data_IF_031116264722
#
_entry.id   IF_031116264722
#
_cell.length_a   1.000
_cell.length_b   1.000
_cell.length_c   1.000
_cell.angle_alpha   90.00
_cell.angle_beta   90.00
_cell.angle_gamma   90.00
#
_symmetry.space_group_name_H-M   'P 1'
#
loop_
_entity.id
_entity.type
_entity.pdbx_description
1 polymer ?
#
# COMPACT_ATOMS: atom_id res chain seq x y z
N UNK A 1 -27.10 36.68 -6.40
CA UNK A 1 -26.51 36.14 -7.02
C UNK A 1 -24.96 35.48 -7.40
N UNK A 2 -24.00 36.15 -6.57
CA UNK A 2 -22.23 35.68 -6.85
C UNK A 2 -22.35 33.93 -6.03
N UNK A 3 -23.09 34.20 -4.58
CA UNK A 3 -23.64 32.55 -4.73
C UNK A 3 -23.54 31.41 -5.53
N UNK A 4 -24.70 31.72 -5.64
CA UNK A 4 -24.63 30.53 -7.28
C UNK A 4 -24.23 30.48 -8.22
N UNK A 5 -23.83 31.38 -9.02
CA UNK A 5 -22.44 31.44 -9.80
C UNK A 5 -21.64 30.03 -9.24
N UNK A 6 -21.35 30.58 -8.34
CA UNK A 6 -19.94 29.48 -7.71
C UNK A 6 -20.47 28.05 -7.60
N UNK A 7 -21.42 27.35 -7.42
CA UNK A 7 -22.34 26.58 -7.16
C UNK A 7 -22.61 25.91 -8.95
N UNK A 8 -22.81 27.10 -8.98
CA UNK A 8 -23.17 26.54 -11.10
C UNK A 8 -21.56 26.23 -11.83
N UNK A 9 -20.88 26.61 -10.84
CA UNK A 9 -19.36 26.75 -12.03
C UNK A 9 -19.03 25.40 -11.44
N UNK A 10 -19.09 25.30 -9.91
CA UNK A 10 -18.54 23.65 -9.37
C UNK A 10 -19.06 22.62 -10.10
N UNK A 11 -20.41 22.64 -10.22
CA UNK A 11 -21.43 21.75 -10.92
C UNK A 11 -20.82 21.44 -12.45
N UNK A 12 -20.66 22.37 -12.89
CA UNK A 12 -19.96 22.44 -14.95
C UNK A 12 -18.53 21.76 -14.75
N UNK A 13 -17.76 22.33 -13.51
CA UNK A 13 -16.47 21.17 -13.47
C UNK A 13 -16.52 19.91 -13.21
N UNK A 14 -17.45 19.59 -12.12
CA UNK A 14 -18.01 18.05 -12.18
C UNK A 14 -18.22 17.42 -13.05
N UNK A 15 -18.94 18.07 -13.91
CA UNK A 15 -19.57 17.28 -15.00
C UNK A 15 -18.43 17.02 -16.87
N UNK A 16 -17.42 18.01 -16.43
CA UNK A 16 -16.18 17.47 -17.20
C UNK A 16 -15.26 16.65 -16.67
N UNK A 17 -15.70 15.92 -16.02
CA UNK A 17 -14.91 14.73 -16.07
C UNK A 17 -14.86 13.49 -17.48
N UNK A 18 -13.72 14.23 -17.60
CA UNK A 18 -12.73 13.23 -18.68
C UNK A 18 -12.55 11.61 -17.91
N UNK A 19 -12.55 11.11 -18.40
CA UNK A 19 -12.21 9.52 -18.14
C UNK A 19 -10.73 9.93 -17.60
N UNK A 20 -11.03 9.90 -16.38
CA UNK A 20 -9.72 9.40 -15.62
C UNK A 20 -9.46 7.97 -16.00
N UNK A 21 -8.37 8.17 -16.09
CA UNK A 21 -7.87 6.21 -16.08
C UNK A 21 -7.37 5.88 -14.95
N UNK A 22 -8.30 5.19 -14.11
CA UNK A 22 -7.82 4.84 -12.48
C UNK A 22 -6.89 3.88 -12.88
N UNK A 23 -5.89 4.20 -12.58
CA UNK A 23 -4.47 3.10 -12.69
C UNK A 23 -4.90 2.05 -11.54
N UNK A 24 -4.72 0.73 -12.03
CA UNK A 24 -4.83 -0.30 -11.42
C UNK A 24 -4.65 -0.19 -9.41
N UNK A 25 -5.99 0.00 -8.70
CA UNK A 25 -5.67 0.11 -7.56
C UNK A 25 -6.57 -0.94 -6.98
N UNK A 26 -6.43 -1.97 -7.65
CA UNK A 26 -7.87 -3.33 -7.20
C UNK A 26 -7.00 -4.49 -7.76
N UNK A 27 -7.41 -5.18 -6.94
CA UNK A 27 -7.12 -6.91 -7.53
C UNK A 27 -8.49 -7.59 -8.34
N UNK A 28 -8.57 -9.01 -8.75
CA UNK A 28 -9.79 -9.14 -8.87
C UNK A 28 -9.84 -10.91 -8.84
N UNK A 29 -10.82 -11.56 -8.64
CA UNK A 29 -11.11 -13.07 -8.68
C UNK A 29 -11.32 -13.33 -9.86
N UNK A 30 -11.13 -14.72 -10.42
CA UNK A 30 -11.74 -15.33 -11.45
C UNK A 30 -12.18 -16.89 -11.14
N UNK A 31 -13.44 -16.65 -10.78
CA UNK A 31 -13.77 -18.26 -10.89
C UNK A 31 -14.28 -18.81 -12.04
N UNK A 32 -13.61 -20.49 -11.76
CA UNK A 32 -14.08 -21.18 -12.39
C UNK A 32 -14.93 -22.63 -12.00
N UNK A 33 -15.74 -22.94 -12.65
CA UNK A 33 -16.55 -23.79 -12.11
C UNK A 33 -16.90 -25.09 -13.35
N UNK A 34 -16.31 -26.18 -12.71
CA UNK A 34 -16.69 -27.45 -13.52
C UNK A 34 -17.09 -28.52 -12.79
N UNK A 35 -17.66 -29.72 -13.60
CA UNK A 35 -18.33 -30.79 -12.74
C UNK A 35 -17.46 -31.84 -12.39
N UNK A 36 -17.47 -32.97 -12.08
CA UNK A 36 -16.55 -33.89 -11.77
C UNK A 36 -16.07 -34.35 -12.84
N UNK A 37 -16.38 -34.39 -14.40
CA UNK A 37 -15.68 -34.92 -15.15
C UNK A 37 -15.29 -33.95 -16.00
N UNK A 38 -15.10 -32.39 -15.51
CA UNK A 38 -14.21 -31.42 -16.00
C UNK A 38 -15.16 -30.56 -17.00
N UNK A 39 -16.23 -30.61 -17.11
CA UNK A 39 -17.12 -30.27 -18.11
C UNK A 39 -17.95 -29.02 -17.26
N UNK A 40 -17.89 -27.26 -18.00
CA UNK A 40 -17.76 -26.40 -17.90
C UNK A 40 -19.15 -26.20 -17.24
N UNK A 41 -19.58 -24.88 -15.99
CA UNK A 41 -20.62 -25.53 -15.18
C UNK A 41 -21.36 -23.41 -15.51
N UNK A 42 -22.40 -23.39 -16.31
CA UNK A 42 -22.61 -22.18 -16.49
C UNK A 42 -24.00 -21.73 -15.32
N UNK A 43 -24.03 -20.61 -14.95
CA UNK A 43 -25.48 -20.27 -13.81
C UNK A 43 -24.88 -20.72 -12.87
N UNK A 44 -23.71 -20.74 -12.62
CA UNK A 44 -23.84 -21.11 -11.19
C UNK A 44 -23.54 -20.24 -10.50
N UNK A 45 -24.53 -19.75 -8.74
CA UNK A 45 -24.23 -18.58 -8.36
C UNK A 45 -23.17 -18.63 -7.66
N UNK A 46 -22.47 -17.87 -7.61
CA UNK A 46 -20.59 -17.43 -6.77
C UNK A 46 -21.51 -15.47 -6.23
N UNK A 47 -20.96 -15.96 -4.57
CA UNK A 47 -21.14 -15.02 -3.66
C UNK A 47 -19.77 -15.20 -3.11
N UNK A 48 -18.87 -13.43 -3.44
CA UNK A 48 -17.94 -13.23 -3.10
C UNK A 48 -18.25 -12.61 -1.49
N UNK A 49 -17.08 -12.90 0.09
CA UNK A 49 -17.44 -12.10 0.89
C UNK A 49 -16.36 -11.11 1.41
N UNK A 50 -16.18 -10.13 2.35
CA UNK A 50 -14.94 -9.98 2.83
C UNK A 50 -15.45 -8.16 4.22
N UNK A 51 -14.92 -8.73 4.91
CA UNK A 51 -14.96 -7.31 5.58
C UNK A 51 -14.24 -5.91 4.92
N UNK A 52 -13.33 -5.88 3.97
CA UNK A 52 -13.07 -4.57 3.35
C UNK A 52 -14.33 -4.30 2.16
N UNK A 53 -15.10 -4.83 1.69
CA UNK A 53 -16.55 -4.80 0.67
C UNK A 53 -17.07 -3.49 1.60
N UNK A 54 -17.66 -2.76 1.07
CA UNK A 54 -18.80 -1.94 1.33
C UNK A 54 -19.97 -2.36 1.85
N UNK A 55 -20.56 -3.05 0.56
CA UNK A 55 -21.67 -4.19 1.12
C UNK A 55 -21.61 -5.34 1.97
N UNK A 56 -20.32 -5.54 2.25
CA UNK A 56 -19.72 -6.89 2.59
C UNK A 56 -19.81 -7.81 2.30
N UNK A 57 -20.72 -8.02 1.06
CA UNK A 57 -21.02 -9.35 -0.37
C UNK A 57 -21.08 -9.04 -1.40
N UNK A 58 -20.60 -9.54 -2.65
CA UNK A 58 -21.29 -9.52 -3.71
C UNK A 58 -21.54 -10.86 -4.47
N UNK A 59 -22.66 -10.85 -5.37
CA UNK A 59 -23.12 -12.07 -5.85
C UNK A 59 -23.18 -11.82 -7.69
N UNK A 60 -22.76 -13.15 -7.95
CA UNK A 60 -23.03 -12.84 -9.52
C UNK A 60 -23.06 -14.21 -10.13
N UNK A 61 -23.65 -14.92 -11.26
CA UNK A 61 -23.42 -15.86 -11.72
C UNK A 61 -22.77 -16.54 -13.01
N UNK A 62 -22.09 -17.91 -13.37
CA UNK A 62 -20.83 -17.94 -14.39
C UNK A 62 -21.44 -17.88 -15.67
N UNK A 63 -20.96 -17.34 -16.79
CA UNK A 63 -21.06 -17.32 -17.80
C UNK A 63 -21.18 -18.98 -18.52
N UNK A 64 -21.29 -18.49 -19.73
CA UNK A 64 -21.41 -19.96 -20.85
C UNK A 64 -19.98 -20.84 -20.47
N UNK A 65 -19.03 -20.17 -20.60
CA UNK A 65 -17.70 -20.80 -20.45
C UNK A 65 -17.28 -21.51 -18.91
N UNK A 66 -18.67 -21.42 -17.88
CA UNK A 66 -18.41 -21.48 -16.64
C UNK A 66 -17.49 -20.54 -15.77
N UNK A 67 -17.47 -19.50 -16.15
CA UNK A 67 -16.25 -18.72 -15.76
C UNK A 67 -17.62 -17.23 -15.12
N UNK A 68 -16.57 -16.72 -13.95
CA UNK A 68 -16.83 -15.98 -13.75
C UNK A 68 -16.08 -14.79 -13.08
N UNK A 69 -15.87 -13.46 -13.44
CA UNK A 69 -15.15 -12.93 -12.98
C UNK A 69 -15.25 -11.35 -12.00
N UNK A 70 -14.89 -11.13 -10.91
CA UNK A 70 -14.99 -9.92 -10.48
C UNK A 70 -13.74 -9.25 -10.17
N UNK A 71 -14.02 -8.29 -10.98
CA UNK A 71 -13.01 -6.92 -11.07
C UNK A 71 -12.80 -6.00 -10.01
N UNK A 72 -11.59 -5.08 -9.90
CA UNK A 72 -11.75 -3.95 -8.99
C UNK A 72 -12.41 -4.16 -7.93
N UNK A 73 -11.49 -5.48 -6.93
CA UNK A 73 -11.55 -5.49 -5.54
C UNK A 73 -10.70 -4.96 -4.75
N UNK A 74 -10.69 -4.52 -3.93
CA UNK A 74 -9.87 -3.89 -3.15
C UNK A 74 -8.95 -5.05 -2.14
N UNK A 75 -7.69 -4.57 -1.99
CA UNK A 75 -7.06 -5.44 -1.56
C UNK A 75 -7.54 -6.01 0.14
N UNK A 76 -7.34 -6.94 0.33
CA UNK A 76 -8.38 -7.81 1.16
C UNK A 76 -8.14 -9.28 1.76
N UNK A 77 -8.61 -9.95 2.49
CA UNK A 77 -8.96 -11.26 2.55
C UNK A 77 -10.17 -11.53 2.03
N UNK A 78 -10.48 -12.72 1.51
CA UNK A 78 -11.98 -12.87 0.82
C UNK A 78 -12.53 -14.29 1.37
N UNK A 79 -13.85 -14.09 1.06
CA UNK A 79 -14.32 -15.77 0.89
C UNK A 79 -15.01 -15.62 -0.07
N UNK A 80 -14.89 -17.04 -1.16
CA UNK A 80 -16.07 -17.02 -2.22
C UNK A 80 -16.65 -18.49 -1.71
N UNK A 81 -18.00 -17.97 -1.63
CA UNK A 81 -19.37 -19.48 -2.11
C UNK A 81 -20.05 -19.56 -3.46
N UNK A 82 -20.09 -20.85 -3.40
CA UNK A 82 -20.22 -21.34 -5.21
C UNK A 82 -21.50 -22.15 -4.79
N UNK A 83 -22.55 -21.82 -5.45
CA UNK A 83 -24.32 -22.44 -5.37
C UNK A 83 -24.71 -22.84 -6.54
N UNK A 84 -25.02 -24.21 -6.72
CA UNK A 84 -26.20 -24.61 -7.92
C UNK A 84 -27.09 -25.33 -6.94
N UNK A 85 -28.16 -25.39 -7.59
CA UNK A 85 -29.50 -26.28 -6.92
C UNK A 85 -28.69 -27.83 -7.78
N UNK A 86 -28.85 -29.23 -6.65
CA UNK A 86 -28.89 -30.09 -6.95
C UNK A 86 -27.60 -30.44 -6.39
N UNK A 87 -26.48 -29.28 -6.53
CA UNK A 87 -25.12 -29.43 -6.10
C UNK A 87 -24.65 -29.21 -4.53
N UNK A 88 -23.40 -29.93 -4.35
CA UNK A 88 -22.91 -29.16 -2.94
C UNK A 88 -22.08 -27.84 -3.25
N UNK A 89 -23.18 -27.32 -2.18
CA UNK A 89 -22.22 -25.68 -2.36
C UNK A 89 -20.68 -25.94 -1.63
N UNK A 90 -20.22 -25.26 -2.42
CA UNK A 90 -18.56 -25.03 -2.18
C UNK A 90 -17.70 -23.94 -2.10
N UNK A 91 -17.32 -23.61 -0.51
CA UNK A 91 -16.77 -22.19 0.14
C UNK A 91 -15.29 -22.04 -0.12
N UNK A 92 -14.68 -21.38 -0.43
CA UNK A 92 -13.39 -21.35 -0.33
C UNK A 92 -12.81 -19.66 0.68
N UNK A 93 -12.23 -20.07 1.39
CA UNK A 93 -11.86 -18.99 2.76
C UNK A 93 -10.30 -18.85 2.46
N UNK A 94 -10.08 -17.82 3.12
CA UNK A 94 -8.55 -17.01 3.00
C UNK A 94 -8.18 -16.42 1.80
N UNK A 95 -8.35 -16.18 0.59
CA UNK A 95 -8.33 -15.42 -0.39
C UNK A 95 -7.85 -14.59 -0.32
N UNK A 96 -6.56 -13.89 -0.43
CA UNK A 96 -6.07 -12.89 0.09
C UNK A 96 -5.51 -12.02 -1.56
N UNK A 97 -6.72 -10.80 -2.08
CA UNK A 97 -6.17 -10.21 -3.16
C UNK A 97 -5.14 -8.82 -2.91
N UNK A 98 -4.66 -8.94 -3.76
CA UNK A 98 -3.50 -7.67 -4.07
C UNK A 98 -3.73 -6.81 -5.08
N UNK A 99 -2.97 -6.10 -4.90
CA UNK A 99 -3.23 -4.93 -6.15
C UNK A 99 -2.65 -5.87 -7.20
N UNK A 100 -3.17 -5.34 -8.38
CA UNK A 100 -2.85 -5.83 -9.56
C UNK A 100 -2.85 -7.47 -10.02
N UNK A 101 -3.40 -7.95 -8.83
CA UNK A 101 -3.62 -9.87 -8.62
C UNK A 101 -4.92 -10.20 -9.12
N UNK A 102 -4.73 -10.99 -10.33
CA UNK A 102 -5.93 -12.21 -10.62
C UNK A 102 -5.44 -13.47 -9.27
N UNK A 103 -7.17 -13.83 -8.33
CA UNK A 103 -6.52 -14.92 -8.14
C UNK A 103 -7.83 -16.08 -8.60
N UNK A 104 -7.25 -16.92 -9.20
CA UNK A 104 -7.79 -17.86 -9.82
C UNK A 104 -8.69 -18.42 -8.38
N UNK A 105 -9.68 -19.33 -9.01
CA UNK A 105 -10.70 -19.83 -8.15
C UNK A 105 -11.25 -21.22 -8.68
N UNK A 106 -10.35 -21.81 -8.94
CA UNK A 106 -11.11 -23.33 -9.47
C UNK A 106 -12.03 -23.87 -8.86
N UNK A 107 -13.01 -24.40 -8.78
CA UNK A 107 -14.51 -24.94 -8.17
C UNK A 107 -14.84 -26.09 -9.03
N UNK A 108 -14.53 -27.83 -8.08
CA UNK A 108 -15.56 -29.11 -8.70
C UNK A 108 -16.38 -29.09 -8.28
N UNK A 109 -17.37 -28.90 -8.79
CA UNK A 109 -19.30 -29.05 -8.01
C UNK A 109 -19.37 -30.34 -8.21
N UNK A 110 -19.83 -31.03 -6.98
CA UNK A 110 -20.01 -32.38 -6.71
C UNK A 110 -21.45 -32.66 -6.65
N UNK A 111 -22.51 -33.64 -7.43
CA UNK A 111 -23.71 -33.70 -7.04
C UNK A 111 -24.59 -34.04 -5.82
N UNK A 112 -25.18 -33.14 -4.96
CA UNK A 112 -25.86 -33.50 -3.53
C UNK A 112 -26.62 -34.45 -3.78
N UNK A 113 -25.97 -35.46 -2.54
CA UNK A 113 -26.85 -36.66 -2.17
C UNK A 113 -27.43 -35.92 -0.95
N UNK A 114 -26.91 -35.38 -0.05
CA UNK A 114 -28.11 -34.03 0.84
C UNK A 114 -27.25 -33.31 0.82
N UNK A 115 -28.15 -32.03 0.74
CA UNK A 115 -27.75 -29.98 1.30
C UNK A 115 -26.57 -30.31 2.34
N UNK A 116 -25.15 -30.44 1.64
CA UNK A 116 -24.19 -30.79 2.45
C UNK A 116 -23.36 -29.53 2.11
N UNK A 117 -22.73 -28.74 2.79
CA UNK A 117 -21.35 -27.72 2.51
C UNK A 117 -20.54 -28.15 2.71
N UNK A 118 -19.26 -28.03 1.62
CA UNK A 118 -18.21 -28.30 1.65
C UNK A 118 -17.40 -27.04 1.96
N UNK A 119 -16.87 -27.03 3.12
CA UNK A 119 -15.70 -25.88 3.33
C UNK A 119 -14.64 -25.76 3.16
N UNK A 120 -13.55 -25.57 2.17
CA UNK A 120 -11.99 -26.10 1.68
C UNK A 120 -11.47 -24.46 2.54
N UNK A 121 -10.79 -24.63 3.47
CA UNK A 121 -9.92 -23.77 3.82
C UNK A 121 -8.48 -24.21 3.45
N UNK A 122 -7.75 -22.93 2.26
CA UNK A 122 -7.03 -23.14 1.81
C UNK A 122 -6.23 -21.93 1.86
N UNK A 123 -4.38 -21.92 1.93
CA UNK A 123 -3.78 -20.71 1.49
C UNK A 123 -4.21 -20.35 -0.52
N UNK A 124 -4.63 -19.84 -0.77
CA UNK A 124 -4.42 -18.57 -2.03
C UNK A 124 -3.17 -19.15 -2.70
N UNK A 125 -2.80 -19.75 -3.02
CA UNK A 125 -1.48 -19.60 -4.42
C UNK A 125 -1.01 -17.84 -4.41
N UNK A 126 -0.24 -18.05 -3.64
CA UNK A 126 0.67 -16.77 -3.73
C UNK A 126 1.52 -16.06 -4.77
N UNK A 127 1.08 -17.39 -5.94
CA UNK A 127 1.93 -17.00 -7.33
C UNK A 127 0.91 -16.90 -8.83
N UNK A 128 1.03 -15.22 -9.13
CA UNK A 128 -0.05 -15.05 -9.67
C UNK A 128 0.86 -15.11 -11.36
N UNK A 129 0.04 -16.65 -11.64
CA UNK A 129 0.59 -17.21 -13.21
C UNK A 129 -0.09 -16.40 -13.99
N UNK A 130 -1.18 -15.52 -14.05
CA UNK A 130 -1.50 -14.87 -15.03
C UNK A 130 -1.36 -13.76 -15.59
N UNK A 131 -0.45 -13.16 -15.22
CA UNK A 131 0.32 -11.95 -15.65
C UNK A 131 1.93 -12.19 -15.73
N UNK A 132 2.73 -11.40 -16.46
CA UNK A 132 4.39 -11.34 -16.81
C UNK A 132 4.63 -10.39 -16.51
N UNK A 133 4.05 -9.84 -15.41
CA UNK A 133 4.45 -8.70 -14.37
C UNK A 133 5.47 -9.23 -13.13
N UNK A 134 6.59 -8.50 -13.43
CA UNK A 134 7.61 -8.65 -12.27
C UNK A 134 7.42 -7.78 -11.16
N UNK A 135 6.72 -8.43 -10.27
CA UNK A 135 5.99 -7.82 -9.50
C UNK A 135 5.84 -8.41 -7.59
N UNK A 136 6.42 -7.10 -6.95
CA UNK A 136 6.40 -7.53 -5.22
C UNK A 136 5.24 -7.18 -4.59
N UNK A 137 4.38 -7.69 -3.78
CA UNK A 137 3.45 -7.11 -3.51
C UNK A 137 3.82 -7.11 -1.75
N UNK A 138 3.82 -5.49 -0.92
CA UNK A 138 3.55 -6.02 0.16
C UNK A 138 2.51 -5.38 0.87
N UNK A 139 1.78 -6.35 1.52
CA UNK A 139 0.40 -6.53 1.90
C UNK A 139 0.88 -6.02 3.96
N UNK A 140 -0.22 -5.29 4.45
CA UNK A 140 -0.42 -4.76 5.52
C UNK A 140 -0.17 -5.58 6.45
N UNK A 141 0.13 -7.03 6.74
CA UNK A 141 0.67 -7.72 7.32
C UNK A 141 2.17 -7.69 7.32
N UNK A 142 2.67 -7.98 5.73
CA UNK A 142 4.22 -8.02 5.90
C UNK A 142 4.89 -6.31 6.14
N UNK A 143 3.80 -5.66 5.66
CA UNK A 143 4.50 -4.07 6.16
C UNK A 143 4.48 -3.99 7.91
N UNK A 144 3.58 -4.45 8.56
CA UNK A 144 3.92 -3.91 10.14
C UNK A 144 4.58 -5.28 10.67
N UNK A 145 4.90 -6.44 10.71
CA UNK A 145 5.45 -7.18 11.01
C UNK A 145 7.31 -7.42 10.61
N UNK A 146 7.05 -6.53 9.44
CA UNK A 146 8.85 -6.53 9.09
C UNK A 146 9.32 -5.57 10.55
N UNK A 147 10.83 -5.98 10.67
CA UNK A 147 11.29 -5.42 11.86
C UNK A 147 12.32 -4.33 11.25
N UNK A 148 12.25 -2.61 11.70
CA UNK A 148 13.23 -1.90 10.87
C UNK A 148 12.73 -0.36 11.26
N UNK A 149 13.24 0.83 10.91
CA UNK A 149 12.95 2.12 11.17
C UNK A 149 11.60 2.79 10.45
N UNK A 150 10.59 1.80 10.35
CA UNK A 150 9.62 2.21 9.50
C UNK A 150 9.19 3.24 8.66
N UNK A 151 10.22 2.89 7.52
CA UNK A 151 10.87 3.84 6.53
C UNK A 151 10.40 2.93 5.60
N UNK A 152 9.56 3.51 4.64
CA UNK A 152 9.10 2.33 2.97
C UNK A 152 10.14 2.18 2.51
N UNK A 153 11.01 2.59 2.60
CA UNK A 153 12.62 3.05 1.31
C UNK A 153 13.02 1.16 2.07
N UNK A 154 13.36 1.62 3.20
CA UNK A 154 14.20 0.62 3.60
C UNK A 154 13.27 -0.74 3.62
N UNK A 155 12.02 -0.45 3.33
CA UNK A 155 11.30 -1.97 3.77
C UNK A 155 11.10 -2.45 2.10
N UNK A 156 11.17 -1.73 1.13
CA UNK A 156 11.43 -1.98 0.15
C UNK A 156 12.22 -2.41 -0.79
N UNK A 157 13.57 -1.89 -0.62
CA UNK A 157 14.63 -2.39 -0.61
C UNK A 157 14.75 -3.77 -0.41
N UNK A 158 14.59 -4.29 1.08
CA UNK A 158 14.72 -5.60 1.83
C UNK A 158 13.84 -6.25 1.47
N UNK A 159 13.16 -6.56 0.67
CA UNK A 159 11.96 -7.45 0.53
C UNK A 159 11.67 -7.52 -1.05
N UNK A 160 12.50 -6.65 -2.23
CA UNK A 160 12.18 -6.54 -3.21
C UNK A 160 13.29 -6.85 -4.06
N UNK A 161 13.69 -8.35 -4.61
CA UNK A 161 14.75 -8.66 -5.06
C UNK A 161 14.96 -7.59 -6.29
N UNK A 162 16.70 -7.52 -6.21
CA UNK A 162 17.42 -7.08 -7.57
C UNK A 162 16.96 -5.35 -6.89
N UNK A 163 16.28 -4.80 -6.44
CA UNK A 163 16.35 -3.33 -5.94
C UNK A 163 17.22 -3.13 -5.20
N UNK A 164 17.94 -1.66 -5.37
CA UNK A 164 18.82 -1.55 -5.09
C UNK A 164 18.52 0.40 -4.76
N UNK A 165 18.65 0.70 -3.34
CA UNK A 165 18.74 1.89 -2.99
C UNK A 165 19.64 2.94 -2.94
N UNK A 166 19.06 4.19 -3.53
CA UNK A 166 20.26 5.25 -3.08
C UNK A 166 21.10 5.58 -1.71
N UNK A 167 20.33 5.13 -0.65
CA UNK A 167 20.12 5.68 0.79
C UNK A 167 19.72 4.32 1.42
N UNK A 168 20.37 3.25 1.79
CA UNK A 168 19.76 2.26 2.41
C UNK A 168 20.05 2.22 3.73
N UNK A 169 18.37 2.66 5.07
CA UNK A 169 18.25 3.30 5.78
C UNK A 169 17.41 2.40 6.82
N UNK A 170 18.33 1.42 7.43
CA UNK A 170 17.84 -0.17 7.50
C UNK A 170 17.50 0.92 9.09
N UNK A 171 18.10 1.35 10.26
CA UNK A 171 17.16 2.42 11.09
C UNK A 171 16.79 3.32 11.42
N UNK A 172 15.87 3.44 10.27
CA UNK A 172 15.48 5.04 10.20
C UNK A 172 16.08 6.00 10.60
N UNK A 173 17.16 6.64 10.33
CA UNK A 173 17.96 7.29 11.27
C UNK A 173 18.48 8.13 9.74
N UNK A 174 18.02 7.88 8.73
CA UNK A 174 18.41 8.90 7.64
C UNK A 174 17.55 10.34 7.55
N UNK A 175 16.72 10.32 8.52
CA UNK A 175 16.22 11.85 8.74
C UNK A 175 14.77 12.20 7.72
N UNK A 176 14.30 11.32 7.04
CA UNK A 176 13.52 11.90 5.97
C UNK A 176 13.81 12.39 4.81
N UNK A 177 14.84 11.48 4.18
CA UNK A 177 15.80 11.45 3.03
C UNK A 177 15.19 10.62 2.08
N UNK A 178 14.65 11.20 0.81
CA UNK A 178 14.09 10.45 0.08
C UNK A 178 14.77 9.64 -0.73
N UNK A 179 14.65 8.19 -0.59
CA UNK A 179 15.84 7.19 -1.28
C UNK A 179 15.11 7.35 -3.16
N UNK A 180 15.91 6.76 -3.76
CA UNK A 180 15.67 6.58 -4.92
C UNK A 180 15.72 5.53 -5.17
N UNK A 181 15.26 4.15 -5.97
CA UNK A 181 15.29 2.94 -6.11
C UNK A 181 16.69 2.52 -7.84
N UNK A 182 17.36 1.89 -8.20
CA UNK A 182 17.46 1.32 -9.55
C UNK A 182 17.18 -0.42 -9.45
N UNK A 183 17.08 -0.85 -10.63
CA UNK A 183 16.50 -1.88 -10.96
C UNK A 183 16.94 -2.85 -11.95
N UNK A 184 17.17 -3.79 -12.43
CA UNK A 184 17.56 -4.45 -13.88
C UNK A 184 18.51 -3.37 -14.99
N UNK A 185 19.33 -2.53 -14.56
CA UNK A 185 20.02 -1.59 -14.82
C UNK A 185 18.83 -0.04 -15.37
N UNK A 186 18.07 -0.11 -15.04
CA UNK A 186 16.97 1.21 -15.14
C UNK A 186 17.78 2.26 -13.94
N UNK A 187 17.68 3.36 -14.67
CA UNK A 187 18.56 4.89 -13.61
C UNK A 187 17.14 4.86 -12.46
N UNK A 188 17.16 5.93 -11.62
CA UNK A 188 16.56 6.47 -10.72
C UNK A 188 15.63 7.35 -11.51
N UNK A 189 15.76 8.17 -12.22
CA UNK A 189 15.26 8.93 -13.01
C UNK A 189 14.04 8.81 -13.80
N UNK A 190 14.05 7.17 -14.34
CA UNK A 190 12.66 6.27 -14.65
C UNK A 190 11.77 5.69 -13.23
N UNK A 191 11.90 6.12 -12.37
CA UNK A 191 10.89 5.27 -11.25
C UNK A 191 9.62 6.69 -11.29
N UNK A 192 8.34 5.71 -11.30
CA UNK A 192 7.22 6.59 -10.88
C UNK A 192 6.69 5.99 -9.66
N UNK A 193 5.80 6.74 -8.55
CA UNK A 193 5.12 6.18 -7.07
C UNK A 193 3.87 7.12 -7.80
N UNK A 194 2.78 6.29 -6.97
CA UNK A 194 1.54 6.22 -7.09
C UNK A 194 1.29 6.43 -5.56
N UNK A 195 0.34 7.14 -5.24
CA UNK A 195 -0.71 7.23 -4.33
C UNK A 195 -2.32 7.09 -4.36
N UNK A 196 -2.48 6.03 -3.98
CA UNK A 196 -4.17 5.61 -4.11
C UNK A 196 -4.00 5.69 -5.68
N UNK A 197 -3.36 6.22 -6.89
CA UNK A 197 -3.48 6.08 -8.18
C UNK A 197 -3.61 7.24 -8.59
N UNK A 198 -3.25 7.95 -7.59
CA UNK A 198 -2.37 9.43 -8.10
C UNK A 198 -1.06 9.46 -8.47
N UNK A 199 -0.18 10.34 -9.44
CA UNK A 199 1.47 10.28 -9.49
C UNK A 199 1.65 11.10 -8.36
N UNK A 200 2.62 11.06 -7.49
CA UNK A 200 2.85 11.58 -6.35
C UNK A 200 4.79 11.46 -6.97
N UNK A 201 5.39 11.72 -7.96
CA UNK A 201 6.50 11.85 -8.38
C UNK A 201 7.22 13.40 -8.02
N UNK A 202 7.92 13.61 -7.30
CA UNK A 202 8.45 14.73 -7.24
C UNK A 202 9.52 15.63 -8.26
N UNK A 203 8.45 16.95 -8.76
CA UNK A 203 8.79 17.13 -10.17
C UNK A 203 10.23 18.37 -10.34
N UNK A 204 10.73 18.24 -9.32
CA UNK A 204 12.09 19.13 -9.33
C UNK A 204 13.09 17.96 -8.39
N UNK A 205 12.69 16.85 -8.10
CA UNK A 205 13.72 15.77 -8.22
C UNK A 205 12.73 14.23 -8.86
N UNK A 206 13.58 14.29 -9.78
CA UNK A 206 13.51 13.26 -10.87
C UNK A 206 13.58 11.53 -10.24
N UNK A 207 12.55 10.85 -10.38
CA UNK A 207 12.66 9.45 -9.52
C UNK A 207 12.24 9.68 -8.15
N UNK A 208 12.33 10.58 -7.91
CA UNK A 208 12.14 10.23 -6.12
C UNK A 208 10.44 10.70 -6.11
N UNK A 209 9.95 10.50 -4.78
CA UNK A 209 8.87 10.69 -4.27
C UNK A 209 8.59 11.79 -3.61
N UNK A 210 7.77 12.83 -3.86
CA UNK A 210 7.64 13.93 -3.12
C UNK A 210 7.26 14.05 -1.71
N UNK A 211 6.73 13.08 -1.43
CA UNK A 211 6.05 12.84 0.11
C UNK A 211 7.02 11.72 1.48
N UNK A 212 6.65 12.16 2.36
CA UNK A 212 7.12 11.69 3.69
C UNK A 212 5.91 10.83 3.89
N UNK A 213 6.09 9.61 3.67
CA UNK A 213 4.75 8.74 4.07
C UNK A 213 4.51 8.61 5.17
N UNK A 214 3.33 8.31 5.84
CA UNK A 214 2.95 7.40 6.90
C UNK A 214 3.30 6.00 6.96
N UNK A 215 3.82 5.19 7.74
CA UNK A 215 4.11 3.91 7.51
C UNK A 215 3.02 3.10 7.59
N UNK A 216 2.20 3.55 8.77
CA UNK A 216 0.80 2.52 8.88
C UNK A 216 -0.57 3.18 8.14
N UNK A 217 -0.08 3.81 7.46
CA UNK A 217 -1.33 4.11 6.26
C UNK A 217 -1.90 3.13 5.71
N UNK A 218 -0.69 2.31 5.15
CA UNK A 218 -0.73 1.65 3.96
C UNK A 218 -1.30 0.24 4.34
N UNK A 219 -2.19 -0.37 3.18
CA UNK A 219 -2.54 -1.50 3.20
C UNK A 219 -1.97 -2.36 2.47
N UNK A 220 -1.59 -2.05 1.06
CA UNK A 220 -0.80 -2.92 0.17
C UNK A 220 0.37 -1.94 -0.53
N UNK A 221 1.56 -2.18 -0.93
CA UNK A 221 2.44 -1.62 -1.66
C UNK A 221 3.12 -2.50 -2.84
N UNK A 222 2.70 -2.38 -3.72
CA UNK A 222 3.01 -3.10 -4.98
C UNK A 222 4.16 -2.06 -5.62
N UNK A 223 5.41 -2.95 -5.91
CA UNK A 223 6.82 -2.68 -6.51
C UNK A 223 6.47 -3.65 -7.63
N UNK A 224 6.77 -3.16 -8.62
CA UNK A 224 7.20 -3.68 -9.98
C UNK A 224 8.67 -3.24 -10.66
N UNK A 225 9.26 -4.16 -11.15
CA UNK A 225 10.60 -3.83 -11.37
C UNK A 225 11.30 -4.14 -12.58
N UNK A 226 9.88 -4.64 -13.97
CA UNK A 226 9.96 -4.80 -15.30
C UNK A 226 8.49 -5.28 -15.52
N UNK A 227 8.27 -5.71 -17.07
CA UNK A 227 7.59 -6.09 -17.96
C UNK A 227 5.98 -5.52 -17.17
N UNK A 228 6.17 -4.14 -17.17
CA UNK A 228 4.89 -3.35 -16.78
C UNK A 228 3.89 -3.59 -17.64
N UNK A 229 2.44 -3.21 -17.14
CA UNK A 229 1.45 -3.33 -17.75
C UNK A 229 1.67 -1.91 -18.96
N UNK A 230 1.04 -1.68 -19.99
CA UNK A 230 1.29 -0.47 -21.00
C UNK A 230 0.90 0.15 -20.76
N UNK A 231 -0.34 0.67 -19.13
CA UNK A 231 -0.63 1.57 -18.94
C UNK A 231 0.31 2.34 -17.90
N UNK A 232 1.60 1.71 -17.17
CA UNK A 232 2.25 2.22 -16.25
C UNK A 232 3.32 3.26 -16.97
N UNK A 233 3.15 4.61 -16.81
CA UNK A 233 4.00 5.02 -17.52
C UNK A 233 5.85 5.14 -17.33
N UNK A 234 6.97 4.27 -17.24
CA UNK A 234 7.42 4.06 -16.71
C UNK A 234 8.35 2.51 -17.23
N UNK A 235 9.91 3.02 -17.47
CA UNK A 235 10.55 1.82 -17.54
C UNK A 235 11.57 1.41 -16.18
N UNK A 236 11.40 2.33 -15.18
CA UNK A 236 11.75 1.60 -13.94
C UNK A 236 11.34 1.29 -12.72
N UNK A 237 11.49 1.40 -11.84
CA UNK A 237 10.63 0.81 -10.75
C UNK A 237 9.33 1.52 -10.39
N UNK A 238 8.74 0.78 -10.93
CA UNK A 238 7.16 1.68 -10.42
C UNK A 238 6.44 1.15 -8.85
N UNK A 239 6.42 2.35 -8.32
CA UNK A 239 5.99 1.99 -7.11
C UNK A 239 4.23 2.54 -6.77
N UNK A 240 3.39 1.65 -5.89
CA UNK A 240 2.25 1.87 -6.29
C UNK A 240 1.25 1.77 -5.08
N UNK A 241 0.95 2.46 -4.11
CA UNK A 241 0.76 2.63 -2.81
C UNK A 241 -0.40 2.46 -2.76
N UNK A 242 -1.29 1.84 -2.26
CA UNK A 242 -2.63 1.58 -1.52
C UNK A 242 -2.63 2.08 -0.14
N UNK A 243 -3.41 3.07 0.51
CA UNK A 243 -3.69 3.24 1.62
C UNK A 243 -4.86 2.44 2.11
N UNK A 244 -5.38 2.96 3.84
CA UNK A 244 -6.16 1.77 4.65
C UNK A 244 -7.38 2.50 4.00
N UNK A 245 -8.64 2.00 3.88
CA UNK A 245 -10.10 2.89 3.68
C UNK A 245 -11.02 2.86 4.42
N UNK A 246 -10.45 1.78 5.80
CA UNK A 246 -11.31 1.76 6.85
C UNK A 246 -12.09 0.54 6.39
N UNK A 247 -12.96 -0.05 7.24
CA UNK A 247 -13.65 -1.30 7.61
C UNK A 247 -15.16 -0.59 7.81
N UNK A 248 -15.72 -2.10 7.78
CA UNK A 248 -17.70 -2.06 8.31
C UNK A 248 -17.52 -2.23 10.08
N UNK A 249 -16.55 -2.25 10.66
CA UNK A 249 -15.82 -2.19 11.83
C UNK A 249 -15.06 -1.34 12.74
N UNK A 250 -15.34 -0.52 13.71
CA UNK A 250 -14.29 0.17 14.33
C UNK A 250 -13.14 -0.29 14.20
N UNK A 251 -12.05 0.51 14.05
CA UNK A 251 -10.73 -0.31 14.30
C UNK A 251 -9.86 0.60 14.15
N UNK A 252 -8.69 0.61 14.99
CA UNK A 252 -7.65 2.05 14.94
C UNK A 252 -6.34 1.15 15.54
N UNK A 253 -5.21 2.19 16.26
CA UNK A 253 -3.92 1.65 16.29
C UNK A 253 -3.05 2.93 17.08
N UNK A 254 -2.54 3.03 17.45
CA UNK A 254 -1.26 4.02 18.10
C UNK A 254 0.25 2.93 18.25
N UNK A 255 0.94 3.92 17.86
CA UNK A 255 2.28 2.97 17.55
C UNK A 255 3.73 4.12 18.11
N UNK A 256 4.07 4.09 19.47
CA UNK A 256 5.29 4.79 19.57
C UNK A 256 6.64 4.63 19.83
N UNK A 257 6.96 5.04 19.44
CA UNK A 257 8.71 4.54 19.22
C UNK A 257 9.78 5.33 19.79
N UNK A 258 10.55 5.55 20.41
CA UNK A 258 11.32 6.50 21.19
C UNK A 258 12.56 6.29 21.30
N UNK A 259 13.92 6.63 20.98
CA UNK A 259 15.36 6.57 21.52
C UNK A 259 15.57 7.58 21.12
N UNK A 260 16.83 7.29 22.46
CA UNK A 260 17.80 8.98 22.44
C UNK A 260 19.59 8.21 22.52
N UNK A 261 20.22 9.31 22.75
CA UNK A 261 21.95 9.08 23.12
C UNK A 261 22.13 7.91 24.13
N UNK A 262 21.75 7.61 25.26
CA UNK A 262 21.61 7.00 26.22
C UNK A 262 21.44 5.63 26.17
N UNK A 263 20.44 5.34 25.17
CA UNK A 263 19.87 3.88 24.43
C UNK A 263 21.13 3.76 23.23
N UNK A 264 22.11 4.15 23.19
CA UNK A 264 22.84 4.15 21.83
C UNK A 264 24.37 3.35 22.61
N UNK A 265 24.58 2.34 21.82
CA UNK A 265 26.01 2.16 21.94
C UNK A 265 27.46 2.63 20.99
N UNK A 266 27.86 3.39 21.93
CA UNK A 266 29.07 4.23 21.39
C UNK A 266 30.38 3.20 21.24
N UNK A 267 30.89 3.48 19.58
CA UNK A 267 32.29 3.07 19.06
C UNK A 267 32.50 3.63 18.53
N UNK A 268 32.46 5.26 18.64
CA UNK A 268 32.52 6.06 17.51
C UNK A 268 34.23 7.05 18.53
N UNK A 269 34.67 6.44 20.05
CA UNK A 269 35.72 6.49 20.87
C UNK A 269 36.93 5.58 21.17
N UNK A 270 36.74 4.75 19.90
CA UNK A 270 37.00 3.59 19.32
C UNK A 270 38.85 4.47 18.77
N UNK A 271 40.25 4.07 19.31
CA UNK A 271 40.95 4.99 18.50
C UNK A 271 41.46 4.39 17.32
N UNK A 272 41.18 3.05 16.89
CA UNK A 272 41.33 2.60 15.59
C UNK A 272 40.21 2.75 14.52
N UNK A 273 38.98 2.98 14.82
CA UNK A 273 38.31 3.80 14.18
C UNK A 273 38.48 5.17 13.57
N UNK A 274 39.04 6.03 14.81
CA UNK A 274 39.54 7.72 14.71
C UNK A 274 40.48 7.33 13.42
N UNK A 275 41.45 6.28 13.39
CA UNK A 275 42.53 6.55 12.52
C UNK A 275 41.88 6.62 10.77
N UNK A 276 40.53 6.06 10.72
CA UNK A 276 39.80 6.15 9.71
C UNK A 276 38.77 7.07 9.28
N UNK A 277 38.95 8.57 9.88
CA UNK A 277 38.57 9.64 9.88
C UNK A 277 36.69 9.18 10.97
N UNK A 278 36.46 8.24 11.61
CA UNK A 278 35.57 8.53 12.31
C UNK A 278 35.39 9.57 13.81
N UNK A 279 35.01 9.96 14.22
CA UNK A 279 34.74 11.41 14.50
C UNK A 279 34.07 10.93 16.12
N UNK A 280 34.67 11.42 17.28
CA UNK A 280 33.96 11.17 18.82
C UNK A 280 32.54 12.01 18.42
N UNK A 281 31.58 11.33 18.72
CA UNK A 281 29.88 12.07 18.93
C UNK A 281 29.66 12.19 17.11
N UNK A 282 30.48 11.96 16.30
CA UNK A 282 29.97 12.06 15.05
C UNK A 282 28.80 10.60 14.61
N UNK A 283 28.10 11.37 13.45
CA UNK A 283 27.08 10.19 12.84
C UNK A 283 26.35 8.93 14.45
N UNK A 284 25.91 9.88 15.65
CA UNK A 284 25.15 9.59 16.40
C UNK A 284 23.66 10.15 16.20
N UNK A 285 23.02 9.50 17.30
CA UNK A 285 21.39 9.57 16.96
C UNK A 285 21.18 10.66 18.41
N UNK A 286 20.81 11.47 18.26
CA UNK A 286 20.31 12.37 19.29
C UNK A 286 18.88 12.09 20.20
N UNK A 287 18.28 11.84 19.19
CA UNK A 287 16.62 11.84 19.32
C UNK A 287 16.15 11.25 18.03
N UNK A 288 15.60 10.00 18.49
CA UNK A 288 14.43 9.61 17.32
C UNK A 288 13.20 9.21 18.18
N UNK A 289 11.93 9.76 17.62
CA UNK A 289 10.51 9.21 17.58
C UNK A 289 9.84 9.38 16.94
N UNK A 290 8.99 8.16 16.64
CA UNK A 290 8.24 8.22 15.52
C UNK A 290 6.75 7.96 16.50
N UNK A 291 5.66 8.81 16.37
CA UNK A 291 3.99 8.39 16.85
C UNK A 291 3.14 8.36 15.69
N UNK A 292 2.74 7.38 16.09
CA UNK A 292 1.16 7.50 14.87
C UNK A 292 -0.11 7.25 15.58
N UNK A 293 -0.99 7.79 15.09
CA UNK A 293 -2.22 7.60 15.99
C UNK A 293 -3.43 7.08 14.78
N UNK A 294 -3.83 6.10 14.25
CA UNK A 294 -4.44 5.93 13.02
C UNK A 294 -6.05 5.23 13.84
N UNK A 295 -7.26 5.48 12.98
CA UNK A 295 -8.55 4.92 13.26
C UNK A 295 -9.82 4.89 12.18
N UNK A 296 -10.05 3.94 11.77
CA UNK A 296 -11.18 4.26 10.66
C UNK A 296 -12.25 3.35 10.89
N UNK A 297 -13.54 3.33 10.47
CA UNK A 297 -14.32 2.36 10.75
C UNK A 297 -15.56 3.24 9.71
N UNK A 298 -17.04 2.57 10.11
CA UNK A 298 -18.43 2.96 9.25
C UNK A 298 -18.35 4.32 10.00
N UNK A 299 -18.82 5.57 9.29
CA UNK A 299 -19.73 6.28 9.30
C UNK A 299 -21.47 6.30 8.94
N UNK A 300 -21.61 5.35 7.85
CA UNK A 300 -22.65 4.83 7.66
C UNK A 300 -22.43 3.66 7.72
N UNK A 301 -23.10 2.28 8.13
CA UNK A 301 -22.95 0.71 7.89
C UNK A 301 -23.32 0.59 6.70
N UNK A 302 -22.41 -0.34 6.02
CA UNK A 302 -22.61 -0.61 4.59
C UNK A 302 -22.85 0.78 3.14
N UNK A 303 -22.39 2.25 3.51
CA UNK A 303 -22.39 2.69 2.85
C UNK A 303 -21.28 3.71 2.69
N UNK A 304 -21.24 4.04 3.56
CA UNK A 304 -20.27 5.35 3.87
C UNK A 304 -18.82 4.61 5.04
N UNK A 305 -18.10 4.86 4.71
CA UNK A 305 -16.62 4.63 5.79
C UNK A 305 -15.91 5.95 5.92
N UNK A 306 -14.67 5.53 6.57
CA UNK A 306 -13.27 6.20 6.74
C UNK A 306 -12.23 6.08 7.32
N UNK A 307 -11.15 6.68 6.64
CA UNK A 307 -10.02 6.57 8.32
C UNK A 307 -9.04 7.34 8.16
N UNK A 308 -8.88 7.38 9.13
CA UNK A 308 -7.65 8.42 9.31
C UNK A 308 -6.42 8.74 9.92
N UNK A 309 -5.15 8.76 9.96
CA UNK A 309 -4.23 8.63 10.19
C UNK A 309 -3.18 10.41 10.40
N UNK A 310 -2.48 9.78 11.80
CA UNK A 310 -1.43 11.16 11.70
C UNK A 310 -0.19 10.47 12.47
N UNK A 311 0.84 11.19 11.93
CA UNK A 311 1.89 10.55 12.34
C UNK A 311 3.15 12.36 12.99
N UNK A 312 3.89 11.96 14.09
CA UNK A 312 4.98 12.86 14.22
C UNK A 312 5.85 11.82 14.14
N UNK A 313 6.79 12.29 13.21
CA UNK A 313 8.05 11.48 12.83
C UNK A 313 9.17 12.36 13.21
N UNK A 314 10.12 12.18 14.09
CA UNK A 314 11.50 13.10 14.37
C UNK A 314 12.62 12.18 14.29
N UNK A 315 13.66 12.98 14.19
CA UNK A 315 15.05 12.33 13.78
C UNK A 315 16.08 13.60 14.43
N UNK A 316 17.20 13.51 14.82
CA UNK A 316 17.74 14.60 15.37
C UNK A 316 18.92 13.68 15.74
N UNK A 317 19.90 13.58 14.90
CA UNK A 317 21.12 13.48 14.52
C UNK A 317 22.28 14.01 14.79
N UNK A 318 23.31 13.97 15.11
CA UNK A 318 24.87 14.38 14.89
C UNK A 318 25.76 14.23 13.93
N UNK A 319 25.50 14.77 13.44
CA UNK A 319 26.24 14.75 11.51
C UNK A 319 28.25 15.66 11.74
N UNK A 320 28.77 14.67 11.54
CA UNK A 320 30.23 15.64 10.90
C UNK A 320 30.46 16.55 9.43
N UNK A 321 30.47 17.98 9.81
CA UNK A 321 30.71 18.59 9.14
C UNK A 321 32.30 18.83 8.85
N UNK A 322 32.48 19.54 8.03
CA UNK A 322 34.03 20.37 7.57
C UNK A 322 34.46 20.89 8.65
N UNK A 323 35.80 20.98 8.91
CA UNK A 323 36.83 21.23 10.29
C UNK A 323 36.61 21.04 11.55
N UNK A 324 36.32 19.39 11.70
CA UNK A 324 36.29 18.27 12.74
C UNK A 324 34.99 19.01 13.72
N UNK A 325 33.97 20.04 13.07
CA UNK A 325 32.66 20.00 14.10
C UNK A 325 31.93 19.44 13.99
N UNK A 326 30.70 19.03 14.45
CA UNK A 326 29.24 17.98 14.48
C UNK A 326 28.13 18.55 15.09
N UNK A 327 27.40 19.12 14.06
CA UNK A 327 26.39 19.90 14.39
C UNK A 327 25.21 18.76 14.06
N UNK A 328 24.29 19.42 14.60
CA UNK A 328 22.63 18.61 15.38
C UNK A 328 22.06 19.18 13.95
N UNK A 329 21.70 18.19 13.10
CA UNK A 329 20.91 17.89 12.02
C UNK A 329 19.59 17.15 12.75
N UNK A 330 18.41 18.20 12.44
CA UNK A 330 17.01 18.06 13.18
C UNK A 330 16.15 18.01 11.75
N UNK A 331 15.71 16.93 11.82
CA UNK A 331 14.28 16.43 10.88
C UNK A 331 13.17 16.24 11.76
N UNK A 332 12.15 16.81 11.02
CA UNK A 332 10.50 17.33 11.57
C UNK A 332 9.67 16.78 10.72
N UNK A 333 9.23 15.74 10.82
CA UNK A 333 7.85 15.41 10.19
C UNK A 333 6.64 14.87 10.46
N UNK A 334 5.55 15.65 10.10
CA UNK A 334 3.97 15.35 10.42
C UNK A 334 3.43 15.17 9.41
N UNK A 335 2.52 14.14 9.38
CA UNK A 335 2.02 14.25 8.31
C UNK A 335 0.45 13.73 8.96
N UNK A 336 -0.55 14.02 8.05
CA UNK A 336 -2.09 13.64 8.34
C UNK A 336 -2.93 12.96 7.02
N UNK A 337 -3.72 11.71 7.21
CA UNK A 337 -3.82 11.26 5.86
C UNK A 337 -5.64 11.02 6.39
N UNK A 338 -6.48 11.28 5.38
CA UNK A 338 -8.02 11.41 5.62
C UNK A 338 -8.52 10.44 4.54
N UNK A 339 -9.38 9.26 4.32
CA UNK A 339 -9.61 8.50 3.51
C UNK A 339 -11.02 8.41 3.47
N UNK A 340 -12.03 8.63 2.97
CA UNK A 340 -13.40 8.03 2.47
C UNK A 340 -14.04 7.76 1.17
N UNK A 341 -14.65 6.58 1.41
CA UNK A 341 -15.08 5.55 0.82
C UNK A 341 -17.10 5.19 0.79
N UNK A 342 -17.55 5.96 -0.46
CA UNK A 342 -19.05 6.25 -0.12
C UNK A 342 -19.52 5.08 -1.17
N UNK A 343 -19.89 3.62 -1.02
CA UNK A 343 -20.87 3.37 -2.11
C UNK A 343 -22.54 3.75 -2.32
N UNK A 344 -22.34 4.79 -3.37
CA UNK A 344 -24.07 5.05 -3.63
C UNK A 344 -24.59 3.94 -4.20
N UNK A 345 -24.59 2.97 -4.82
CA UNK A 345 -24.99 1.94 -5.35
C UNK A 345 -23.86 0.75 -5.61
N UNK A 346 -24.73 -0.84 -5.69
CA UNK A 346 -24.23 -2.09 -6.28
C UNK A 346 -22.56 -1.67 -6.99
N UNK A 347 -23.06 -0.65 -8.19
CA UNK A 347 -21.92 -1.04 -8.86
C UNK A 347 -20.94 0.50 -8.95
N UNK A 348 -21.33 1.51 -8.16
CA UNK A 348 -20.86 2.85 -7.90
C UNK A 348 -20.29 3.18 -6.73
N UNK A 349 -19.16 3.23 -7.04
CA UNK A 349 -18.07 3.21 -5.28
C UNK A 349 -16.99 4.67 -5.65
N UNK A 350 -17.32 5.12 -4.57
CA UNK A 350 -16.42 7.04 -4.52
C UNK A 350 -15.76 7.01 -3.24
N UNK A 351 -14.32 7.18 -3.95
CA UNK A 351 -13.27 7.22 -2.83
C UNK A 351 -12.57 8.63 -3.24
N UNK A 352 -12.58 9.30 -2.13
CA UNK A 352 -11.90 10.90 -2.08
C UNK A 352 -11.11 10.35 -0.57
N UNK A 353 -9.67 10.95 -1.25
CA UNK A 353 -8.77 11.33 0.13
C UNK A 353 -8.14 12.49 0.09
N UNK A 354 -7.25 12.65 1.45
CA UNK A 354 -6.79 14.10 1.38
C UNK A 354 -5.55 13.87 2.10
N UNK A 355 -4.53 13.89 1.50
CA UNK A 355 -2.99 13.91 2.72
C UNK A 355 -2.76 15.39 2.90
N UNK A 356 -1.88 15.86 3.85
CA UNK A 356 -0.56 17.18 4.34
C UNK A 356 0.44 16.22 5.37
N UNK A 357 1.42 16.95 4.42
CA UNK A 357 2.15 16.73 5.57
C UNK A 357 3.33 17.81 5.73
N UNK A 358 4.26 17.99 6.54
CA UNK A 358 4.56 19.08 7.06
C UNK A 358 6.10 18.74 6.92
N UNK A 359 7.29 18.89 6.23
CA UNK A 359 8.58 18.80 6.67
C UNK A 359 9.29 20.07 6.88
N UNK A 360 10.35 19.66 8.31
CA UNK A 360 10.90 20.93 8.46
C UNK A 360 12.26 20.27 8.70
N UNK A 361 13.40 20.83 8.34
CA UNK A 361 14.50 20.88 8.61
C UNK A 361 15.46 22.16 9.58
N UNK A 362 15.12 22.49 10.74
CA UNK A 362 15.58 23.90 11.53
C UNK A 362 16.93 23.93 10.74
N UNK A 363 17.93 22.84 11.33
CA UNK A 363 19.14 23.01 11.47
C UNK A 363 19.58 22.30 10.21
N UNK A 364 19.15 22.34 8.90
CA UNK A 364 19.57 21.99 7.61
C UNK A 364 20.98 22.17 7.61
N UNK A 365 22.45 21.33 7.49
CA UNK A 365 23.38 21.88 7.07
C UNK A 365 23.53 22.89 6.08
N UNK A 366 23.21 23.80 5.70
CA UNK A 366 23.37 24.82 5.13
C UNK A 366 25.04 25.02 5.10
N UNK A 367 25.66 24.06 3.87
CA UNK A 367 26.60 25.08 3.44
C UNK A 367 27.74 25.55 4.44
N UNK A 368 28.28 25.02 5.16
CA UNK A 368 30.02 25.05 5.28
C UNK A 368 30.64 26.00 4.23
N UNK A 369 30.09 26.76 3.48
CA UNK A 369 30.55 27.35 2.54
C UNK A 369 31.94 27.89 3.04
#
# INVERSE_FOLDING_TARGET
MKRIGGVVALAVLLLIGRTAAAQVQTGSILVKAVDEQGAVMPGVAVTISSPVLVSGTMNNTTDMSGALRFPSLVPGVYSVKVELSGFQSVVREGLVIQVGQTVPVDVTMKVASLAETVTVSGESPTVDTTTANVSVNLGAQLIQGTPGGRDIWALVEAKVPGLVMSRPDVGGTSGGLQGTFSARGTTSAQNTSFLNGVNVGDPAAIGAAGFYYDFDAFDDIQVSTGAHDITVPTSGVFLNMITKTGGNRWNGGTTVTWTGDSLQGRNDTDPNLQKYGFRPNGNTSDFVSDANLSAGGPLVQNKLRFFGSFRDWRVHQNVPVQNSQVVLDQTNITSGLANFTWQANQNNRVTAFYSRQKYAKPNRLLNAS
#
